data_IF_482577510645
#
_entry.id   IF_482577510645
#
_cell.length_a   1.000
_cell.length_b   1.000
_cell.length_c   1.000
_cell.angle_alpha   90.00
_cell.angle_beta   90.00
_cell.angle_gamma   90.00
#
_symmetry.space_group_name_H-M   'P 1'
#
loop_
_entity.id
_entity.type
_entity.pdbx_description
1 polymer ?
#
# COMPACT_ATOMS: atom_id res chain seq x y z
N UNK A 1 22.16 -44.63 12.69
CA UNK A 1 23.29 -43.56 12.36
C UNK A 1 21.93 -42.57 11.74
N UNK A 2 20.98 -43.18 11.68
CA UNK A 2 20.28 -41.49 10.68
C UNK A 2 19.14 -41.02 11.84
N UNK A 3 18.61 -41.64 12.87
CA UNK A 3 17.93 -40.93 14.17
C UNK A 3 19.20 -39.75 14.54
N UNK A 4 20.27 -39.74 14.71
CA UNK A 4 20.30 -38.50 15.57
C UNK A 4 20.80 -37.16 14.45
N UNK A 5 20.90 -37.32 13.26
CA UNK A 5 20.74 -35.83 12.07
C UNK A 5 19.24 -35.66 12.13
N UNK A 6 18.26 -36.57 12.45
CA UNK A 6 17.04 -36.14 12.56
C UNK A 6 16.89 -35.17 13.39
N UNK A 7 17.16 -35.38 14.91
CA UNK A 7 16.88 -34.33 16.13
C UNK A 7 17.61 -33.13 15.76
N UNK A 8 18.93 -33.36 15.40
CA UNK A 8 20.25 -32.23 14.97
C UNK A 8 19.17 -31.33 14.03
N UNK A 9 19.16 -31.35 13.49
CA UNK A 9 17.83 -30.77 11.93
C UNK A 9 16.53 -29.70 12.38
N UNK A 10 15.86 -30.78 13.65
CA UNK A 10 14.90 -30.19 14.31
C UNK A 10 15.08 -29.01 15.16
N UNK A 11 16.34 -28.98 16.14
CA UNK A 11 16.64 -28.26 16.69
C UNK A 11 17.55 -26.90 15.74
N UNK A 12 17.69 -27.02 14.72
CA UNK A 12 18.48 -25.70 13.83
C UNK A 12 17.12 -25.44 13.37
N UNK A 13 15.99 -25.80 13.40
CA UNK A 13 14.76 -25.41 12.88
C UNK A 13 14.05 -24.44 13.55
N UNK A 14 14.10 -25.11 14.89
CA UNK A 14 13.49 -24.33 16.27
C UNK A 14 13.84 -23.49 16.84
N UNK A 15 15.31 -22.99 16.65
CA UNK A 15 16.07 -21.88 16.89
C UNK A 15 15.77 -20.69 15.93
N UNK A 16 16.31 -21.30 14.81
CA UNK A 16 15.77 -20.30 13.65
C UNK A 16 14.71 -19.65 13.36
N UNK A 17 13.62 -19.88 14.02
CA UNK A 17 12.13 -19.90 14.13
C UNK A 17 12.18 -18.59 15.24
N UNK A 18 12.56 -19.11 16.64
CA UNK A 18 12.57 -18.38 17.48
C UNK A 18 13.57 -17.10 17.23
N UNK A 19 14.41 -16.87 16.50
CA UNK A 19 15.13 -15.61 16.00
C UNK A 19 14.12 -14.92 14.81
N UNK A 20 13.95 -15.57 14.02
CA UNK A 20 13.23 -14.62 12.98
C UNK A 20 11.87 -14.13 14.07
N UNK A 21 11.14 -14.65 14.57
CA UNK A 21 10.00 -14.16 15.53
C UNK A 21 10.50 -12.91 15.79
N UNK A 22 11.93 -13.25 17.25
CA UNK A 22 12.10 -12.12 17.82
C UNK A 22 12.48 -10.77 16.89
N UNK A 23 13.24 -10.92 15.34
CA UNK A 23 13.36 -9.91 14.60
C UNK A 23 12.18 -9.30 14.27
N UNK A 24 11.19 -10.01 14.03
CA UNK A 24 9.47 -9.71 13.62
C UNK A 24 9.57 -8.68 14.65
N UNK A 25 9.37 -8.77 16.10
CA UNK A 25 8.67 -8.45 17.32
C UNK A 25 9.55 -6.81 17.21
N UNK A 26 11.02 -6.87 17.37
CA UNK A 26 11.61 -5.85 17.24
C UNK A 26 11.43 -4.85 16.71
N UNK A 27 11.48 -5.56 15.41
CA UNK A 27 11.06 -4.36 13.79
C UNK A 27 9.73 -3.80 14.53
N UNK A 28 8.67 -4.33 14.55
CA UNK A 28 7.52 -3.71 14.74
C UNK A 28 7.28 -2.78 16.33
N UNK A 29 7.91 -3.15 17.12
CA UNK A 29 8.08 -2.05 18.62
C UNK A 29 9.43 -1.27 17.96
N UNK A 30 10.57 -1.10 17.30
CA UNK A 30 11.23 -0.47 17.18
C UNK A 30 10.00 0.87 16.30
N UNK A 31 9.09 0.38 14.78
CA UNK A 31 8.68 1.30 14.35
C UNK A 31 7.05 2.09 14.83
N UNK A 32 6.76 1.74 16.24
CA UNK A 32 6.14 1.99 17.26
C UNK A 32 6.47 2.88 17.96
N UNK A 33 7.91 2.58 18.41
CA UNK A 33 8.61 3.86 19.30
C UNK A 33 8.58 4.86 18.44
N UNK A 34 9.45 4.43 16.97
CA UNK A 34 9.73 5.84 16.25
C UNK A 34 8.80 6.11 15.86
N UNK A 35 6.98 5.95 15.53
CA UNK A 35 6.21 6.85 15.50
C UNK A 35 6.02 7.58 16.61
N UNK A 36 5.99 7.11 17.74
CA UNK A 36 5.86 8.24 18.71
C UNK A 36 6.56 8.89 19.18
N UNK A 37 7.68 8.64 19.13
CA UNK A 37 8.85 9.92 18.63
C UNK A 37 8.71 10.95 17.90
N UNK A 38 8.23 10.68 17.00
CA UNK A 38 8.01 11.41 15.88
C UNK A 38 6.49 12.19 16.33
N UNK A 39 4.99 12.01 16.55
CA UNK A 39 4.20 12.22 17.30
C UNK A 39 4.59 12.95 18.31
N UNK A 40 5.63 13.18 19.15
CA UNK A 40 5.49 13.70 20.56
C UNK A 40 6.93 15.13 19.79
N UNK A 41 7.26 14.48 18.96
CA UNK A 41 8.23 15.64 18.66
C UNK A 41 7.58 16.96 17.65
N UNK A 42 6.44 16.11 17.11
CA UNK A 42 5.57 17.50 16.58
C UNK A 42 4.51 17.98 17.20
N UNK A 43 3.85 17.50 18.74
CA UNK A 43 3.10 17.50 19.41
C UNK A 43 3.38 18.66 20.22
N UNK A 44 4.88 18.66 20.46
CA UNK A 44 5.15 19.75 21.56
C UNK A 44 5.66 20.96 20.94
N UNK A 45 6.02 20.91 19.59
CA UNK A 45 6.06 22.28 18.87
C UNK A 45 4.86 23.14 18.77
N UNK A 46 3.56 21.94 17.65
CA UNK A 46 2.25 22.68 17.95
C UNK A 46 1.82 23.19 19.24
N UNK A 47 1.91 22.30 20.35
CA UNK A 47 1.56 22.65 21.96
C UNK A 47 1.96 24.14 21.96
N UNK A 48 3.45 24.32 22.21
CA UNK A 48 3.82 25.96 22.26
C UNK A 48 3.65 27.12 21.59
N UNK A 49 3.26 26.42 19.98
CA UNK A 49 2.47 27.36 19.14
C UNK A 49 1.38 27.71 19.54
N UNK A 50 0.85 27.36 20.40
CA UNK A 50 -0.91 27.66 20.85
C UNK A 50 -2.09 26.67 19.76
N UNK A 51 -1.70 25.92 18.90
CA UNK A 51 -2.87 24.94 18.41
C UNK A 51 -3.92 24.50 18.94
N UNK A 52 -3.69 24.37 20.69
CA UNK A 52 -4.33 23.48 21.45
C UNK A 52 -4.93 24.60 22.20
N UNK A 53 -4.79 25.79 21.97
CA UNK A 53 -5.79 26.90 22.75
C UNK A 53 -4.97 26.84 24.30
N UNK A 54 -4.40 26.08 24.78
CA UNK A 54 -3.68 26.25 26.14
C UNK A 54 -2.61 27.27 26.64
N UNK A 55 -1.88 27.59 25.35
CA UNK A 55 -0.78 28.44 25.71
C UNK A 55 -1.03 29.54 24.43
N UNK A 56 -0.93 31.17 25.24
CA UNK A 56 -0.99 32.13 24.28
C UNK A 56 0.33 31.76 22.65
N UNK A 57 0.25 31.49 21.66
CA UNK A 57 1.09 31.51 20.41
C UNK A 57 -0.04 31.56 18.86
N UNK A 58 0.96 31.94 17.94
CA UNK A 58 0.51 32.25 16.81
C UNK A 58 -0.12 31.55 16.32
N UNK A 59 -0.41 29.90 16.23
CA UNK A 59 -0.95 29.37 15.98
C UNK A 59 -2.81 29.12 16.88
N UNK A 60 -2.59 29.68 17.81
CA UNK A 60 -4.23 30.25 18.48
C UNK A 60 -5.55 29.83 16.86
N UNK A 61 -6.51 29.09 17.17
CA UNK A 61 -7.13 28.37 16.38
C UNK A 61 -8.25 29.61 15.96
N UNK A 62 -8.58 30.86 16.53
CA UNK A 62 -8.66 31.79 16.58
C UNK A 62 -8.47 33.12 15.79
N UNK A 63 -6.56 33.01 15.72
CA UNK A 63 -5.53 33.75 14.96
C UNK A 63 -5.40 33.11 13.76
N UNK A 64 -5.46 31.50 13.62
CA UNK A 64 -5.37 30.84 12.38
C UNK A 64 -6.56 31.10 11.82
N UNK A 65 -8.14 31.27 11.62
CA UNK A 65 -8.86 31.79 11.24
C UNK A 65 -8.98 32.77 10.79
N UNK A 66 -8.34 34.23 11.42
CA UNK A 66 -8.50 35.04 11.11
C UNK A 66 -7.41 35.02 10.19
N UNK A 67 -6.17 34.92 10.20
CA UNK A 67 -5.00 34.92 9.17
C UNK A 67 -5.22 33.87 7.79
N UNK A 68 -6.06 32.81 7.83
CA UNK A 68 -6.01 32.37 6.66
C UNK A 68 -7.25 33.17 6.00
N UNK A 69 -8.15 33.65 6.62
CA UNK A 69 -9.68 34.70 6.27
C UNK A 69 -8.65 35.51 5.29
N UNK A 70 -7.66 36.13 5.99
CA UNK A 70 -6.88 37.58 5.72
C UNK A 70 -6.33 37.46 4.62
N UNK A 71 -5.44 36.05 4.29
CA UNK A 71 -4.41 35.54 3.39
C UNK A 71 -5.25 35.72 2.02
N UNK A 72 -6.92 35.45 1.67
CA UNK A 72 -7.48 34.95 0.66
C UNK A 72 -8.07 33.62 0.45
N UNK A 73 -7.90 32.80 1.67
CA UNK A 73 -8.02 31.30 1.48
C UNK A 73 -9.89 31.66 1.48
N UNK A 74 -10.96 31.48 0.75
CA UNK A 74 -11.44 31.25 0.87
C UNK A 74 -12.24 29.68 1.33
N UNK A 75 -13.45 29.39 1.72
CA UNK A 75 -14.11 27.92 2.09
C UNK A 75 -13.86 27.60 0.16
N UNK A 76 -13.89 28.08 -0.84
CA UNK A 76 -13.95 27.06 -1.74
C UNK A 76 -12.45 26.84 -2.25
N UNK A 77 -11.66 27.47 -1.95
CA UNK A 77 -10.40 27.04 -2.15
C UNK A 77 -9.97 25.96 -1.25
N UNK A 78 -10.29 25.61 0.25
CA UNK A 78 -10.18 24.32 0.85
C UNK A 78 -10.98 23.32 -0.02
N UNK A 79 -12.20 23.65 -0.14
CA UNK A 79 -13.13 22.31 -0.14
C UNK A 79 -13.03 22.06 -1.79
N UNK A 80 -12.34 22.81 -2.49
CA UNK A 80 -11.03 22.24 -3.80
C UNK A 80 -10.19 21.32 -3.73
N UNK A 81 -9.06 22.11 -3.25
CA UNK A 81 -8.17 21.48 -2.41
C UNK A 81 -8.30 19.92 -1.93
N UNK A 82 -9.08 19.88 -0.68
CA UNK A 82 -9.73 18.54 -0.43
C UNK A 82 -10.16 17.47 -0.96
N UNK A 83 -11.71 18.00 -1.59
CA UNK A 83 -11.81 17.06 -3.04
C UNK A 83 -11.14 16.56 -4.46
N UNK A 84 -9.79 17.58 -4.67
CA UNK A 84 -8.71 17.23 -5.67
C UNK A 84 -8.06 16.08 -4.65
N UNK A 85 -7.58 16.38 -3.65
CA UNK A 85 -6.72 15.25 -2.76
C UNK A 85 -7.57 14.03 -2.10
N UNK A 86 -9.20 13.96 -2.30
CA UNK A 86 -9.74 12.70 -2.00
C UNK A 86 -9.77 12.71 -3.34
N UNK A 87 -9.68 12.97 -4.71
CA UNK A 87 -9.78 12.29 -5.78
C UNK A 87 -8.30 11.59 -6.33
N UNK A 88 -7.41 12.62 -6.00
CA UNK A 88 -5.96 11.74 -5.88
C UNK A 88 -5.77 10.32 -5.21
N UNK A 89 -6.40 10.53 -4.29
CA UNK A 89 -6.11 9.24 -3.37
C UNK A 89 -6.93 7.71 -3.42
N UNK A 90 -7.83 8.50 -3.92
CA UNK A 90 -8.64 7.46 -4.40
C UNK A 90 -8.41 6.44 -5.88
N UNK A 91 -8.43 7.51 -7.07
CA UNK A 91 -7.75 7.20 -8.00
C UNK A 91 -6.15 6.66 -8.11
N UNK A 92 -5.35 7.01 -7.41
CA UNK A 92 -4.00 6.62 -7.34
C UNK A 92 -3.65 5.06 -7.72
N UNK A 93 -4.80 4.32 -6.81
CA UNK A 93 -4.48 2.72 -6.42
C UNK A 93 -5.05 2.12 -8.14
N UNK A 94 -6.40 2.68 -8.72
CA UNK A 94 -6.72 2.24 -9.68
C UNK A 94 -5.69 2.39 -11.06
N UNK A 95 -5.08 3.82 -10.86
CA UNK A 95 -4.06 3.88 -12.02
C UNK A 95 -2.87 3.16 -11.72
N UNK A 96 -2.72 2.81 -10.78
CA UNK A 96 -1.02 2.49 -10.25
C UNK A 96 -1.81 1.16 -10.94
N UNK A 97 -3.03 -0.03 -10.35
CA UNK A 97 -3.24 -1.35 -11.00
C UNK A 97 -3.67 -1.26 -12.60
N UNK A 98 -4.42 -0.29 -12.92
CA UNK A 98 -4.32 -0.12 -14.44
C UNK A 98 -2.19 0.14 -15.08
N UNK A 99 -1.67 0.56 -14.41
CA UNK A 99 -0.65 0.96 -15.15
C UNK A 99 0.02 -0.84 -15.07
N UNK A 100 -0.02 -1.41 -13.99
CA UNK A 100 0.57 -2.71 -13.62
C UNK A 100 0.75 -3.98 -14.60
N UNK A 101 -1.03 -3.84 -14.82
CA UNK A 101 -2.20 -4.73 -16.01
C UNK A 101 -1.44 -4.60 -17.48
N UNK A 102 -1.27 -2.85 -17.65
CA UNK A 102 -0.28 -2.62 -19.13
C UNK A 102 0.84 -2.75 -19.00
N UNK A 103 1.96 -2.89 -18.51
CA UNK A 103 2.81 -3.40 -18.21
C UNK A 103 3.28 -4.83 -18.10
N UNK A 104 2.04 -5.56 -17.87
CA UNK A 104 2.25 -6.93 -17.73
C UNK A 104 3.07 -7.19 -16.32
N UNK A 105 3.31 -6.74 -15.37
CA UNK A 105 3.73 -6.86 -14.31
C UNK A 105 2.88 -7.75 -13.55
N UNK A 106 3.79 -8.99 -12.46
CA UNK A 106 2.83 -9.59 -11.64
C UNK A 106 1.48 -10.49 -11.90
N UNK A 107 1.48 -10.84 -13.84
CA UNK A 107 1.00 -11.91 -13.86
C UNK A 107 1.75 -13.38 -13.91
N UNK A 108 0.70 -14.02 -13.23
CA UNK A 108 1.57 -15.62 -12.75
C UNK A 108 0.63 -16.78 -13.57
N UNK A 109 1.38 -17.58 -13.40
CA UNK A 109 1.00 -19.15 -14.34
C UNK A 109 -0.15 -19.65 -13.60
N UNK A 110 -1.51 -19.75 -14.18
CA UNK A 110 -2.89 -20.53 -13.72
C UNK A 110 -2.94 -21.89 -14.38
N UNK A 111 -1.61 -22.48 -14.49
CA UNK A 111 -1.76 -24.07 -14.82
C UNK A 111 -1.69 -24.70 -13.52
N UNK A 112 -2.73 -25.64 -13.34
CA UNK A 112 -2.56 -26.80 -12.13
C UNK A 112 -1.31 -27.44 -12.47
N UNK A 113 -0.80 -28.44 -11.73
CA UNK A 113 0.25 -28.98 -11.75
C UNK A 113 -0.45 -30.97 -11.34
N UNK A 114 -0.18 -31.87 -12.02
CA UNK A 114 -1.23 -32.80 -12.82
C UNK A 114 -0.49 -33.79 -11.25
N UNK A 115 0.06 -33.29 -10.28
CA UNK A 115 0.77 -34.21 -9.64
C UNK A 115 -0.02 -33.74 -8.35
N UNK A 116 -0.31 -32.51 -8.28
CA UNK A 116 -0.41 -32.05 -6.96
C UNK A 116 -1.70 -31.44 -6.58
N UNK A 117 -1.82 -30.66 -7.67
CA UNK A 117 -3.21 -29.78 -8.02
C UNK A 117 -3.16 -28.46 -7.58
N UNK A 118 -1.70 -27.82 -7.26
CA UNK A 118 -1.18 -26.65 -6.80
C UNK A 118 -0.90 -25.78 -8.39
N UNK A 119 -1.31 -24.57 -7.67
CA UNK A 119 -0.84 -24.07 -9.08
C UNK A 119 0.66 -23.75 -9.27
N UNK A 120 1.05 -23.66 -10.62
CA UNK A 120 2.16 -23.20 -11.27
C UNK A 120 2.76 -21.69 -10.22
N UNK A 121 1.74 -20.78 -10.48
CA UNK A 121 2.14 -19.47 -9.38
C UNK A 121 3.76 -18.85 -10.10
N UNK A 122 4.66 -19.21 -10.92
CA UNK A 122 5.21 -18.77 -11.56
C UNK A 122 5.11 -17.92 -12.20
N UNK A 123 6.35 -16.21 -12.42
CA UNK A 123 5.76 -15.19 -13.17
C UNK A 123 5.44 -15.65 -14.74
N UNK A 124 4.75 -15.07 -15.22
CA UNK A 124 4.72 -15.51 -17.03
C UNK A 124 4.91 -13.62 -17.59
N UNK A 125 5.43 -14.12 -18.57
CA UNK A 125 5.82 -13.52 -19.78
C UNK A 125 5.03 -13.31 -20.80
N UNK A 126 4.29 -11.89 -21.29
CA UNK A 126 3.93 -12.50 -22.40
C UNK A 126 4.89 -11.99 -23.79
N UNK A 127 4.00 -13.39 -24.44
CA UNK A 127 5.07 -12.86 -25.64
C UNK A 127 4.26 -13.09 -26.95
N UNK A 128 4.07 -12.73 -28.66
CA UNK A 128 3.57 -12.44 -29.16
C UNK A 128 3.50 -14.00 -30.11
N UNK A 129 3.00 -14.79 -30.48
CA UNK A 129 3.49 -16.00 -31.50
C UNK A 129 2.55 -15.84 -32.62
N UNK A 130 2.83 -16.49 -33.65
CA UNK A 130 1.93 -16.23 -35.01
C UNK A 130 1.96 -17.89 -34.78
N UNK A 131 0.51 -17.70 -35.06
CA UNK A 131 -0.40 -19.47 -34.90
C UNK A 131 -0.18 -20.22 -36.04
N UNK A 132 0.17 -21.17 -36.21
CA UNK A 132 0.75 -21.79 -37.21
C UNK A 132 -0.62 -22.78 -37.94
N UNK A 133 -1.57 -22.50 -37.11
CA UNK A 133 -3.02 -22.48 -37.87
C UNK A 133 -3.92 -21.84 -38.77
N UNK A 134 -3.90 -20.41 -38.04
CA UNK A 134 -4.41 -19.17 -38.91
C UNK A 134 -3.73 -18.26 -39.09
N UNK A 135 -2.50 -18.49 -38.75
CA UNK A 135 -1.31 -16.96 -39.67
C UNK A 135 -1.28 -15.98 -38.68
N UNK A 136 -2.27 -15.71 -37.68
CA UNK A 136 -2.59 -14.43 -36.91
C UNK A 136 -1.78 -14.18 -35.35
N UNK A 137 -1.44 -13.26 -35.81
CA UNK A 137 -0.59 -13.12 -33.97
C UNK A 137 -1.65 -13.12 -33.04
N UNK A 138 -1.27 -14.21 -31.96
CA UNK A 138 -1.38 -14.49 -30.99
C UNK A 138 -0.66 -14.42 -30.23
N UNK A 139 -1.10 -13.67 -28.67
CA UNK A 139 -0.62 -13.43 -27.44
C UNK A 139 -0.73 -14.00 -26.46
N UNK A 140 0.57 -15.26 -26.40
CA UNK A 140 0.41 -15.92 -25.20
C UNK A 140 1.33 -15.98 -23.78
N UNK A 141 0.79 -16.09 -22.89
CA UNK A 141 1.33 -16.17 -21.47
C UNK A 141 2.46 -17.60 -21.37
N UNK A 142 3.72 -17.24 -20.89
CA UNK A 142 4.78 -18.16 -21.48
C UNK A 142 5.32 -18.09 -19.90
N UNK A 143 5.07 -19.15 -19.12
CA UNK A 143 5.84 -19.06 -18.08
C UNK A 143 7.73 -20.05 -17.59
N UNK A 144 8.32 -19.63 -17.11
CA UNK A 144 9.75 -20.27 -17.38
C UNK A 144 9.73 -21.79 -17.44
N UNK A 145 8.88 -22.37 -16.69
CA UNK A 145 8.31 -23.89 -17.01
C UNK A 145 7.91 -24.42 -17.93
N UNK A 146 7.83 -23.70 -19.30
CA UNK A 146 7.67 -23.48 -20.62
C UNK A 146 6.14 -23.69 -20.53
N UNK A 147 5.29 -23.71 -20.04
CA UNK A 147 3.76 -23.51 -19.78
C UNK A 147 3.27 -22.42 -20.63
N UNK A 148 2.22 -22.86 -21.52
CA UNK A 148 1.64 -21.86 -22.59
C UNK A 148 0.50 -21.67 -22.33
N UNK A 149 -0.12 -20.78 -22.26
CA UNK A 149 -1.67 -20.23 -21.86
C UNK A 149 -2.07 -18.93 -22.92
N UNK A 150 -2.98 -18.53 -23.28
CA UNK A 150 -3.81 -17.63 -23.52
C UNK A 150 -4.31 -16.52 -22.17
N UNK A 151 -4.56 -17.32 -21.01
CA UNK A 151 -5.13 -16.60 -19.92
C UNK A 151 -3.70 -16.65 -18.40
N UNK A 152 -3.62 -15.81 -18.09
CA UNK A 152 -2.62 -15.69 -16.72
C UNK A 152 -3.32 -14.83 -15.58
N UNK A 153 -3.39 -15.41 -14.36
CA UNK A 153 -3.64 -14.59 -13.23
C UNK A 153 -3.32 -13.54 -12.92
N UNK A 154 -3.85 -11.98 -13.06
CA UNK A 154 -3.21 -10.82 -12.30
C UNK A 154 -3.50 -10.71 -10.67
N UNK A 155 -2.35 -10.80 -10.05
CA UNK A 155 -2.44 -10.17 -8.56
C UNK A 155 -2.27 -8.60 -8.59
N UNK A 156 -3.81 -7.78 -8.02
CA UNK A 156 -4.00 -6.54 -7.50
C UNK A 156 -3.42 -6.24 -6.72
N UNK A 157 -2.83 -5.08 -6.60
CA UNK A 157 -2.11 -4.68 -5.50
C UNK A 157 -3.54 -4.30 -4.27
N UNK A 158 -3.48 -4.40 -3.66
CA UNK A 158 -4.85 -4.25 -2.30
C UNK A 158 -4.30 -2.65 -1.60
N UNK A 159 -4.70 -1.73 -1.37
CA UNK A 159 -4.72 -0.53 -0.58
C UNK A 159 -4.18 -1.14 1.19
N UNK A 160 -3.09 -0.03 1.33
CA UNK A 160 -2.58 -0.42 2.10
C UNK A 160 -3.49 0.34 3.22
N UNK A 161 -3.56 0.51 4.22
CA UNK A 161 -4.13 1.13 5.52
C UNK A 161 -4.05 2.82 5.71
N UNK A 162 -2.85 3.04 4.82
CA UNK A 162 -2.20 4.65 5.01
C UNK A 162 -3.38 5.17 4.18
N UNK A 163 -3.34 4.49 2.77
CA UNK A 163 -4.35 4.76 1.42
C UNK A 163 -5.97 4.85 2.08
N UNK A 164 -6.30 3.97 3.10
CA UNK A 164 -7.48 3.75 3.87
C UNK A 164 -7.81 5.28 4.35
N UNK A 165 -6.77 5.40 5.38
CA UNK A 165 -6.95 6.69 6.22
C UNK A 165 -6.80 7.67 5.75
N UNK A 166 -5.99 7.99 4.38
CA UNK A 166 -5.87 9.35 3.53
C UNK A 166 -7.25 9.60 3.44
N UNK A 167 -7.87 8.66 2.21
CA UNK A 167 -9.33 9.46 1.83
C UNK A 167 -10.80 9.25 2.71
N UNK A 168 -10.61 8.12 4.24
CA UNK A 168 -11.39 8.80 5.17
C UNK A 168 -11.15 10.03 5.86
N UNK A 169 -9.80 10.68 6.14
CA UNK A 169 -9.83 11.71 6.79
C UNK A 169 -10.06 12.98 6.01
N UNK A 170 -9.95 12.49 4.46
CA UNK A 170 -10.29 13.73 3.78
C UNK A 170 -11.66 13.78 3.30
N UNK A 171 -12.54 12.70 3.56
CA UNK A 171 -13.85 12.35 3.15
C UNK A 171 -14.50 13.36 4.74
N UNK A 172 -13.81 12.94 5.59
CA UNK A 172 -14.21 13.82 6.83
C UNK A 172 -14.25 15.41 6.96
N UNK A 173 -12.82 15.89 6.19
CA UNK A 173 -12.74 17.39 6.15
C UNK A 173 -13.59 17.61 5.65
N UNK A 174 -14.10 17.31 4.22
CA UNK A 174 -15.16 17.70 3.31
C UNK A 174 -16.22 17.59 3.80
N UNK A 175 -16.86 17.19 4.71
CA UNK A 175 -18.14 16.74 5.30
C UNK A 175 -18.66 18.02 6.17
N UNK A 176 -17.03 17.97 7.02
CA UNK A 176 -17.09 18.85 8.14
C UNK A 176 -17.37 20.54 7.46
N UNK A 177 -16.38 20.45 6.20
CA UNK A 177 -16.56 21.92 5.48
C UNK A 177 -17.71 22.85 5.13
N UNK A 178 -18.49 21.02 4.50
CA UNK A 178 -19.92 20.90 3.52
C UNK A 178 -21.17 21.63 5.05
N UNK A 179 -20.79 20.82 5.85
CA UNK A 179 -21.89 20.56 6.95
C UNK A 179 -21.49 22.16 8.40
N UNK A 180 -20.63 22.86 8.57
CA UNK A 180 -19.92 23.68 8.94
C UNK A 180 -19.90 24.66 7.82
N UNK A 181 -20.53 25.06 6.97
CA UNK A 181 -20.59 26.17 5.48
C UNK A 181 -21.61 26.66 6.16
#
# INVERSE_FOLDING_TARGET
MNHFKKYEKSGNEISSIGEQANRVYLRRRLRSIGFSMIAMGICFPLYYLGLFGGVKGPLNPEQLGTSLANMGLSKVHMLVFFISLLIFATAWNWVYNLVSLLMGARFTCAKKMDKTGEPCGVPVTRKRFVSKRTGLPVTEYVCEKGHRRSEAHFHPVKKGAVSHSLWVISLAFCAIVLFLS
#
